data_IF_735838632612
#
_entry.id   IF_735838632612
#
_cell.length_a   1.000
_cell.length_b   1.000
_cell.length_c   1.000
_cell.angle_alpha   90.00
_cell.angle_beta   90.00
_cell.angle_gamma   90.00
#
_symmetry.space_group_name_H-M   'P 1'
#
loop_
_entity.id
_entity.type
_entity.pdbx_description
1 polymer ?
#
# COMPACT_ATOMS: atom_id res chain seq x y z
N UNK A 1 2.23 16.31 -8.35
CA UNK A 1 1.12 16.43 -7.67
C UNK A 1 1.31 16.24 -6.10
N UNK A 2 0.24 16.65 -5.84
CA UNK A 2 0.26 16.49 -3.68
C UNK A 2 -0.51 15.34 -3.56
N UNK A 3 0.48 14.46 -2.71
CA UNK A 3 0.18 12.84 -2.41
C UNK A 3 0.08 12.88 -0.81
N UNK A 4 -1.33 12.33 -0.33
CA UNK A 4 -0.97 12.33 1.02
C UNK A 4 -1.06 10.83 1.83
N UNK A 5 0.00 10.45 2.38
CA UNK A 5 0.25 9.00 2.77
C UNK A 5 0.29 8.66 4.29
N UNK A 6 -0.97 8.10 4.43
CA UNK A 6 -1.24 7.60 5.88
C UNK A 6 -0.47 6.17 6.13
N UNK A 7 0.16 6.23 7.24
CA UNK A 7 1.08 5.18 7.93
C UNK A 7 2.71 5.21 6.80
N UNK A 8 3.31 6.52 6.80
CA UNK A 8 4.51 6.85 6.33
C UNK A 8 5.53 6.38 6.71
N UNK A 9 5.36 6.46 8.06
CA UNK A 9 6.47 4.86 8.81
C UNK A 9 6.74 4.06 9.05
N UNK A 10 5.68 3.67 8.13
CA UNK A 10 5.57 2.12 8.08
C UNK A 10 6.59 1.23 6.93
N UNK A 11 7.11 0.52 6.72
CA UNK A 11 8.24 0.24 5.88
C UNK A 11 7.82 0.32 4.45
N UNK A 12 6.10 0.06 4.14
CA UNK A 12 5.53 0.34 2.91
C UNK A 12 5.57 1.88 2.52
N UNK A 13 5.27 2.35 3.34
CA UNK A 13 5.23 4.06 3.55
C UNK A 13 6.56 4.50 3.44
N UNK A 14 7.64 4.42 3.84
CA UNK A 14 8.71 4.86 3.21
C UNK A 14 9.42 4.48 2.02
N UNK A 15 9.43 3.28 1.81
CA UNK A 15 9.71 3.02 0.72
C UNK A 15 9.00 3.60 -0.38
N UNK A 16 7.44 3.51 -0.80
CA UNK A 16 6.65 4.72 -1.36
C UNK A 16 6.94 5.82 -1.31
N UNK A 17 7.06 6.72 0.00
CA UNK A 17 6.87 8.09 -0.53
C UNK A 17 8.94 8.01 -0.96
N UNK A 18 9.79 7.66 -0.77
CA UNK A 18 10.65 7.53 -1.60
C UNK A 18 10.89 7.49 -3.07
N UNK A 19 9.92 6.82 -3.06
CA UNK A 19 9.44 6.28 -5.05
C UNK A 19 9.21 7.18 -5.36
N UNK A 20 8.01 8.26 -5.21
CA UNK A 20 7.33 9.03 -5.26
C UNK A 20 8.02 10.71 -5.57
N UNK A 21 8.56 10.88 -3.95
CA UNK A 21 9.73 11.74 -4.16
C UNK A 21 10.67 12.26 -5.34
N UNK A 22 11.27 10.77 -5.41
CA UNK A 22 12.41 10.70 -6.70
C UNK A 22 11.68 10.74 -8.04
N UNK A 23 9.93 10.75 -8.47
CA UNK A 23 9.26 11.01 -9.72
C UNK A 23 8.64 12.30 -9.24
N UNK A 24 9.26 13.34 -8.43
CA UNK A 24 8.85 14.64 -7.82
C UNK A 24 7.75 15.07 -8.11
N UNK A 25 6.79 14.30 -7.30
CA UNK A 25 5.75 14.75 -6.19
C UNK A 25 6.16 15.25 -5.16
N UNK A 26 5.06 16.12 -4.39
CA UNK A 26 5.07 16.44 -3.57
C UNK A 26 4.14 15.55 -2.07
N UNK A 27 5.17 15.08 -1.45
CA UNK A 27 4.67 13.82 -0.76
C UNK A 27 4.59 14.50 1.52
N UNK A 28 3.14 14.18 1.52
CA UNK A 28 2.60 14.54 3.04
C UNK A 28 2.87 13.11 3.49
N UNK A 29 2.93 13.14 4.80
CA UNK A 29 2.83 11.67 5.41
C UNK A 29 2.25 12.30 7.09
N UNK A 30 1.14 11.39 7.45
CA UNK A 30 0.13 11.34 8.21
C UNK A 30 1.41 10.83 8.81
N UNK A 31 1.11 11.09 10.56
CA UNK A 31 2.47 10.51 11.48
C UNK A 31 1.20 11.16 13.28
N UNK A 32 0.92 9.98 13.77
CA UNK A 32 0.41 9.86 14.59
C UNK A 32 1.57 10.65 15.56
N UNK A 33 1.10 11.58 16.69
CA UNK A 33 1.73 12.02 18.02
C UNK A 33 3.28 10.95 18.96
N UNK A 34 2.28 9.79 18.96
CA UNK A 34 3.11 9.13 19.78
C UNK A 34 3.52 7.33 18.58
N UNK A 35 3.89 7.70 17.32
CA UNK A 35 4.98 6.87 16.66
C UNK A 35 6.03 6.71 17.10
N UNK A 36 6.21 5.36 17.33
CA UNK A 36 7.44 4.89 18.08
C UNK A 36 8.46 4.58 16.97
N UNK A 37 8.30 4.92 15.38
CA UNK A 37 9.03 4.55 14.50
C UNK A 37 8.72 6.02 13.76
N UNK A 38 9.14 7.33 14.77
CA UNK A 38 9.23 8.42 14.19
C UNK A 38 10.97 8.67 13.70
N UNK A 39 11.99 7.65 14.24
CA UNK A 39 13.13 7.37 14.12
C UNK A 39 13.54 6.90 12.59
N UNK A 40 12.41 6.07 12.09
CA UNK A 40 13.03 5.94 10.73
C UNK A 40 12.72 6.39 9.84
N UNK A 41 12.29 8.17 9.64
CA UNK A 41 12.47 8.87 9.15
C UNK A 41 13.65 10.03 9.20
N UNK A 42 14.31 9.89 10.31
CA UNK A 42 15.81 10.78 10.42
C UNK A 42 16.49 10.60 9.25
N UNK A 43 16.85 11.21 8.61
CA UNK A 43 17.70 11.71 7.37
C UNK A 43 16.66 11.64 6.01
N UNK A 44 15.63 11.09 6.12
CA UNK A 44 14.73 10.82 4.99
C UNK A 44 14.48 12.99 4.70
N UNK A 45 15.25 13.01 3.56
CA UNK A 45 14.65 14.51 3.06
C UNK A 45 13.53 14.53 2.02
N UNK A 46 12.62 15.75 2.11
CA UNK A 46 11.89 16.40 0.78
C UNK A 46 10.22 15.36 1.49
N UNK A 47 10.14 14.63 2.68
CA UNK A 47 8.48 14.30 3.02
C UNK A 47 7.96 15.42 3.60
N UNK A 48 7.17 15.97 3.69
CA UNK A 48 6.59 16.25 4.64
C UNK A 48 5.47 16.05 5.69
N UNK A 49 5.73 15.75 7.05
CA UNK A 49 5.31 15.08 7.96
C UNK A 49 4.03 16.48 9.06
N UNK A 50 3.45 15.75 8.80
CA UNK A 50 1.61 16.08 9.64
C UNK A 50 1.30 15.04 10.66
N UNK A 51 1.36 16.12 11.35
CA UNK A 51 0.84 15.48 13.04
C UNK A 51 -0.11 15.55 13.41
N UNK A 52 -0.82 14.12 13.00
CA UNK A 52 -2.39 14.08 13.30
C UNK A 52 -3.09 12.67 12.99
N UNK A 53 -4.15 12.36 14.30
CA UNK A 53 -4.22 10.82 14.42
C UNK A 53 -5.51 10.76 13.46
N UNK A 54 -5.25 9.50 13.07
CA UNK A 54 -6.69 8.94 12.29
C UNK A 54 -8.04 8.87 12.71
N UNK A 55 -8.39 8.82 14.16
CA UNK A 55 -9.42 9.09 14.74
C UNK A 55 -9.94 10.36 14.42
N UNK A 56 -9.16 11.42 14.30
CA UNK A 56 -9.30 12.94 13.84
C UNK A 56 -10.93 12.68 13.14
N UNK A 57 -10.55 12.20 11.58
CA UNK A 57 -11.53 11.70 10.80
C UNK A 57 -12.94 10.72 11.08
N UNK A 58 -12.67 10.17 12.50
CA UNK A 58 -14.23 9.84 12.86
C UNK A 58 -15.07 10.68 13.59
N UNK A 59 -14.58 11.67 13.95
CA UNK A 59 -14.92 13.05 14.50
C UNK A 59 -15.76 14.12 13.64
N UNK A 60 -14.93 14.22 12.15
CA UNK A 60 -14.91 15.21 11.49
C UNK A 60 -16.46 14.12 10.41
N UNK A 61 -16.42 13.08 10.32
CA UNK A 61 -17.63 12.22 9.42
C UNK A 61 -18.93 12.41 10.85
N UNK A 62 -18.46 12.46 12.51
CA UNK A 62 -19.97 12.65 13.15
C UNK A 62 -20.44 14.27 12.65
N UNK A 63 -19.41 15.17 13.28
CA UNK A 63 -20.19 16.50 13.01
C UNK A 63 -20.47 16.59 11.33
N UNK A 64 -20.02 16.31 10.51
CA UNK A 64 -20.87 16.12 8.79
C UNK A 64 -22.59 15.31 8.87
N UNK A 65 -22.37 14.33 9.51
CA UNK A 65 -23.91 13.64 9.78
C UNK A 65 -24.84 14.15 11.07
N UNK A 66 -24.36 15.39 11.69
CA UNK A 66 -25.18 16.22 12.86
C UNK A 66 -25.50 17.47 12.13
N UNK A 67 -24.51 17.90 10.78
CA UNK A 67 -25.31 19.04 10.37
C UNK A 67 -25.91 18.73 9.16
N UNK A 68 -25.82 17.41 8.31
CA UNK A 68 -26.95 16.33 7.85
C UNK A 68 -28.37 16.92 8.42
N UNK A 69 -28.68 16.17 9.79
CA UNK A 69 -29.19 15.90 10.52
C UNK A 69 -30.35 17.24 10.76
N UNK A 70 -29.28 18.09 11.22
CA UNK A 70 -29.87 19.77 11.00
C UNK A 70 -30.52 20.70 10.39
N UNK A 71 -30.05 20.68 9.22
CA UNK A 71 -30.35 21.22 8.03
C UNK A 71 -31.49 20.59 7.65
N UNK A 72 -32.34 19.12 7.25
CA UNK A 72 -32.82 18.44 7.27
C UNK A 72 -34.36 18.69 8.46
N UNK A 73 -33.86 19.06 9.64
CA UNK A 73 -34.99 19.47 10.23
C UNK A 73 -35.46 20.54 10.11
N UNK A 74 -34.51 21.49 10.00
CA UNK A 74 -34.49 23.16 9.41
C UNK A 74 -35.12 23.20 8.15
N UNK A 75 -34.94 22.77 7.40
CA UNK A 75 -36.43 22.40 6.44
C UNK A 75 -37.11 22.04 6.41
N UNK A 76 -37.90 21.27 7.89
CA UNK A 76 -39.23 21.34 7.74
C UNK A 76 -39.84 22.21 9.00
N UNK A 77 -39.22 22.86 9.98
CA UNK A 77 -39.57 23.85 10.44
C UNK A 77 -38.40 25.11 10.27
N UNK A 78 -39.16 26.38 9.78
CA UNK A 78 -38.73 27.50 9.26
C UNK A 78 -38.41 28.35 10.39
N UNK A 79 -37.54 28.52 11.30
CA UNK A 79 -36.79 29.48 12.03
C UNK A 79 -35.54 30.00 11.45
N UNK A 80 -34.73 30.77 11.41
CA UNK A 80 -33.88 31.51 10.74
C UNK A 80 -33.15 32.18 12.32
N UNK A 81 -32.59 31.63 12.61
CA UNK A 81 -31.44 31.73 13.87
C UNK A 81 -30.07 32.33 13.49
N UNK A 82 -29.92 33.06 13.53
CA UNK A 82 -28.41 33.66 13.29
C UNK A 82 -27.63 33.27 14.90
N UNK A 83 -26.70 32.83 14.84
CA UNK A 83 -25.81 33.16 15.62
C UNK A 83 -24.54 33.01 16.01
N UNK A 84 -24.01 34.30 16.09
CA UNK A 84 -22.08 34.92 16.05
C UNK A 84 -21.40 33.92 16.41
N UNK A 85 -20.14 33.75 15.56
CA UNK A 85 -19.25 33.16 16.19
C UNK A 85 -18.24 33.87 16.74
N UNK A 86 -18.22 33.91 17.76
CA UNK A 86 -16.71 34.99 18.61
C UNK A 86 -16.30 33.33 19.64
N UNK A 87 -14.97 33.14 19.84
CA UNK A 87 -13.59 34.03 19.46
C UNK A 87 -12.45 32.76 18.84
N UNK A 88 -11.73 33.73 18.38
CA UNK A 88 -10.88 33.34 17.95
C UNK A 88 -9.65 33.64 19.27
N UNK A 89 -8.92 32.79 19.75
CA UNK A 89 -7.56 33.16 20.54
C UNK A 89 -6.09 32.61 19.35
N UNK A 90 -5.45 33.51 19.12
CA UNK A 90 -4.45 33.76 18.15
C UNK A 90 -3.76 32.54 18.94
N UNK A 91 -2.82 31.24 18.05
CA UNK A 91 -1.50 30.70 18.69
C UNK A 91 -0.27 31.86 17.77
N UNK A 92 0.42 31.86 18.80
CA UNK A 92 1.63 33.40 18.97
C UNK A 92 2.68 32.01 17.83
N UNK A 93 3.09 33.05 16.65
CA UNK A 93 3.94 32.55 15.40
C UNK A 93 5.72 32.63 16.32
N UNK A 94 6.20 31.48 17.18
CA UNK A 94 7.69 31.95 17.14
C UNK A 94 8.40 31.41 16.19
N UNK A 95 8.96 32.22 15.40
CA UNK A 95 10.23 32.29 14.23
C UNK A 95 11.15 32.02 15.34
N UNK A 96 12.00 30.82 15.35
CA UNK A 96 13.01 30.19 15.35
C UNK A 96 13.82 29.67 14.11
N UNK A 97 14.41 30.69 13.33
CA UNK A 97 15.69 30.56 12.31
C UNK A 97 16.40 29.83 12.85
N UNK A 98 16.93 28.87 12.22
CA UNK A 98 18.27 28.55 11.61
C UNK A 98 18.52 26.95 11.17
N UNK A 99 19.19 26.73 9.88
CA UNK A 99 19.76 25.58 9.72
C UNK A 99 19.81 24.13 10.13
N UNK A 100 18.82 23.12 9.63
CA UNK A 100 19.42 21.96 9.17
C UNK A 100 17.91 21.49 8.62
N UNK A 101 17.42 20.95 7.34
CA UNK A 101 16.70 20.15 6.39
C UNK A 101 16.24 18.61 6.95
N UNK A 102 16.04 18.97 8.23
CA UNK A 102 15.23 17.82 8.57
C UNK A 102 13.42 18.00 8.55
N UNK A 103 13.13 16.80 8.69
CA UNK A 103 11.49 16.40 7.98
C UNK A 103 10.74 17.70 9.25
N UNK A 104 9.98 18.45 8.54
CA UNK A 104 9.16 19.44 9.41
C UNK A 104 8.05 18.97 10.02
N UNK A 105 8.34 18.42 11.27
CA UNK A 105 7.32 18.11 12.10
C UNK A 105 5.60 19.42 12.35
N UNK A 106 4.49 19.22 11.65
CA UNK A 106 4.15 20.53 12.01
C UNK A 106 2.68 19.84 12.56
N UNK A 107 2.01 19.79 13.56
CA UNK A 107 0.87 19.57 14.51
C UNK A 107 -0.40 20.53 13.37
N UNK A 108 -1.52 19.55 12.96
CA UNK A 108 -2.27 20.20 11.86
C UNK A 108 -3.74 19.37 12.26
N UNK A 109 -4.79 20.44 12.38
CA UNK A 109 -6.12 20.45 12.05
C UNK A 109 -6.87 19.34 10.88
N UNK A 110 -7.51 19.32 10.59
CA UNK A 110 -8.27 18.75 9.42
C UNK A 110 -8.74 20.42 8.88
N UNK A 111 -9.34 21.31 9.17
CA UNK A 111 -9.49 22.08 8.52
C UNK A 111 -8.18 23.10 7.65
N UNK A 112 -7.30 22.91 8.20
CA UNK A 112 -6.23 23.31 8.03
C UNK A 112 -5.36 21.80 7.01
N UNK A 113 -5.45 20.63 6.94
CA UNK A 113 -4.91 19.68 5.52
C UNK A 113 -5.68 20.00 4.63
N UNK A 114 -7.65 19.93 5.06
CA UNK A 114 -7.97 20.48 3.84
C UNK A 114 -7.76 21.39 2.62
N UNK A 115 -6.85 22.65 3.90
CA UNK A 115 -6.25 23.69 2.75
C UNK A 115 -5.21 23.20 1.70
N UNK A 116 -4.32 22.30 1.91
CA UNK A 116 -3.17 21.63 1.13
C UNK A 116 -3.79 21.20 0.13
N UNK A 117 -4.70 20.67 -0.21
CA UNK A 117 -5.40 20.17 -1.68
C UNK A 117 -4.18 18.97 -1.98
N UNK A 118 -5.16 18.07 -2.28
CA UNK A 118 -4.19 16.19 -2.42
C UNK A 118 -5.23 15.87 -3.36
N UNK A 119 -4.19 15.68 -4.52
CA UNK A 119 -4.80 15.09 -5.84
C UNK A 119 -4.89 13.66 -5.67
N UNK A 120 -3.72 13.18 -4.88
CA UNK A 120 -3.94 11.09 -4.31
C UNK A 120 -3.59 10.74 -3.13
N UNK A 121 -4.33 10.58 -2.38
CA UNK A 121 -4.10 9.70 -0.47
C UNK A 121 -3.72 8.23 -1.37
N UNK A 122 -2.65 7.76 -0.74
CA UNK A 122 -2.29 6.17 0.15
C UNK A 122 -2.39 5.92 1.67
N UNK A 123 -3.31 4.61 1.23
CA UNK A 123 -3.67 4.56 2.83
C UNK A 123 -3.24 3.30 3.13
N UNK A 124 -2.09 3.45 3.97
CA UNK A 124 -1.34 2.51 4.51
C UNK A 124 -1.40 2.12 5.90
N UNK A 125 -1.91 3.34 6.93
CA UNK A 125 -2.13 3.56 8.01
C UNK A 125 -3.17 2.36 8.46
N UNK A 126 -2.53 1.13 9.24
CA UNK A 126 -3.73 -0.23 10.11
C UNK A 126 -3.00 -0.17 11.19
N UNK A 127 -3.92 -0.50 12.14
CA UNK A 127 -3.09 -0.96 13.48
C UNK A 127 -3.67 -2.51 13.71
N UNK A 128 -2.26 -3.81 14.54
CA UNK A 128 -3.00 -5.02 14.62
C UNK A 128 -1.95 -5.88 13.28
N UNK A 129 -1.58 -5.44 12.37
CA UNK A 129 -0.82 -6.54 11.47
C UNK A 129 0.14 -7.59 11.44
N UNK A 130 0.08 -7.68 13.01
CA UNK A 130 1.10 -8.67 13.70
C UNK A 130 -0.16 -9.89 14.35
N UNK A 131 0.26 -10.89 13.90
CA UNK A 131 -0.57 -12.59 14.29
C UNK A 131 -1.44 -12.14 15.41
N UNK A 132 -0.49 -11.38 16.63
CA UNK A 132 -2.06 -11.26 17.42
C UNK A 132 -2.89 -10.12 17.65
N UNK A 133 -2.53 -9.18 16.55
CA UNK A 133 -3.47 -8.09 15.89
C UNK A 133 -4.39 -8.52 15.44
N UNK A 134 -3.62 -9.80 14.14
CA UNK A 134 -4.66 -9.89 13.09
C UNK A 134 -6.14 -10.47 13.80
N UNK A 135 -6.19 -11.07 15.10
CA UNK A 135 -7.46 -12.33 16.02
C UNK A 135 -8.11 -11.02 16.95
N UNK A 136 -7.38 -9.75 16.74
CA UNK A 136 -8.25 -8.35 17.79
C UNK A 136 -9.31 -8.11 16.64
N UNK A 137 -10.80 -8.36 16.92
CA UNK A 137 -12.00 -7.85 16.81
C UNK A 137 -11.92 -6.17 16.92
N UNK A 138 -11.78 -5.90 17.82
CA UNK A 138 -11.94 -4.20 18.58
C UNK A 138 -10.97 -3.61 17.82
N UNK A 139 -9.62 -3.73 17.42
CA UNK A 139 -8.93 -3.11 16.31
C UNK A 139 -9.15 -3.45 15.10
N UNK A 140 -9.90 -4.55 14.94
CA UNK A 140 -10.24 -4.38 13.21
C UNK A 140 -10.78 -3.68 12.83
N UNK A 141 -12.61 -3.62 13.48
CA UNK A 141 -13.36 -2.71 13.56
C UNK A 141 -13.27 -1.45 13.29
N UNK A 142 -12.35 -0.93 14.53
CA UNK A 142 -11.53 0.52 14.58
C UNK A 142 -11.14 0.90 13.28
N UNK A 143 -10.11 -0.17 13.09
CA UNK A 143 -9.21 0.10 11.63
C UNK A 143 -10.42 0.66 10.47
N UNK A 144 -11.81 -0.54 10.11
CA UNK A 144 -12.03 -0.21 9.62
C UNK A 144 -13.32 0.96 9.65
N UNK A 145 -13.64 1.62 10.50
CA UNK A 145 -14.28 2.18 10.77
C UNK A 145 -13.44 3.85 10.45
N UNK A 146 -12.23 4.06 10.92
CA UNK A 146 -11.59 4.89 10.67
C UNK A 146 -10.96 4.70 9.33
N UNK A 147 -10.56 3.67 8.72
CA UNK A 147 -10.73 3.59 7.08
C UNK A 147 -11.52 4.47 6.24
N UNK A 148 -13.19 4.10 6.26
CA UNK A 148 -14.25 4.61 5.88
C UNK A 148 -14.56 5.97 6.07
N UNK A 149 -14.49 6.23 7.57
CA UNK A 149 -14.18 8.34 7.85
C UNK A 149 -13.17 8.86 6.91
N UNK A 150 -11.81 8.61 6.73
CA UNK A 150 -10.67 8.60 5.53
C UNK A 150 -10.97 9.02 4.28
N UNK A 151 -11.67 7.80 4.03
CA UNK A 151 -12.32 7.78 2.12
C UNK A 151 -13.47 8.88 2.59
N UNK A 152 -14.31 8.96 3.13
CA UNK A 152 -15.36 10.06 2.82
C UNK A 152 -14.60 11.33 3.10
N UNK A 153 -13.63 11.50 3.70
CA UNK A 153 -13.04 12.44 3.98
C UNK A 153 -12.17 13.00 2.63
N UNK A 154 -11.50 11.89 1.84
CA UNK A 154 -10.59 12.04 0.75
C UNK A 154 -11.59 12.77 -0.24
N UNK A 155 -13.22 12.32 -0.47
CA UNK A 155 -14.01 12.36 -1.53
C UNK A 155 -14.20 14.26 -1.21
N UNK A 156 -14.72 14.37 -0.22
CA UNK A 156 -15.30 15.63 0.13
C UNK A 156 -14.43 16.75 -0.38
N UNK A 157 -12.77 16.49 -0.23
CA UNK A 157 -12.21 17.44 -0.67
C UNK A 157 -11.77 17.07 -1.83
N UNK A 158 -11.95 16.23 -2.83
CA UNK A 158 -11.70 16.42 -4.44
C UNK A 158 -10.51 15.55 -4.85
N UNK A 159 -9.89 15.08 -3.90
CA UNK A 159 -9.32 13.80 -3.89
C UNK A 159 -9.53 12.92 -5.47
N UNK A 160 -8.48 12.50 -6.02
CA UNK A 160 -8.88 11.77 -7.60
C UNK A 160 -9.16 10.80 -7.49
N UNK A 161 -8.00 10.40 -6.66
CA UNK A 161 -7.73 8.62 -6.45
C UNK A 161 -7.30 8.41 -4.94
N UNK A 162 -7.73 7.04 -4.92
CA UNK A 162 -7.60 6.59 -3.36
C UNK A 162 -6.75 5.18 -3.39
N UNK A 163 -5.69 5.00 -3.05
CA UNK A 163 -5.29 4.20 -2.73
C UNK A 163 -4.85 3.44 -1.65
N UNK A 164 -6.00 2.24 -1.25
CA UNK A 164 -5.62 1.58 -0.39
C UNK A 164 -5.27 0.27 -0.07
N UNK A 165 -4.16 -0.13 1.32
CA UNK A 165 -3.28 -0.94 1.11
C UNK A 165 -4.01 -2.21 1.32
N UNK A 166 -4.57 -3.16 0.74
CA UNK A 166 -5.50 -4.35 0.54
C UNK A 166 -4.45 -5.69 0.87
N UNK A 167 -4.72 -6.70 1.12
CA UNK A 167 -3.46 -7.79 1.51
C UNK A 167 -4.22 -9.13 0.97
N UNK A 168 -3.21 -9.80 0.95
CA UNK A 168 -3.95 -11.29 0.73
C UNK A 168 -4.23 -12.01 1.34
N UNK A 169 -4.54 -11.57 2.67
CA UNK A 169 -5.42 -11.95 3.63
C UNK A 169 -6.68 -11.87 3.40
N UNK A 170 -7.61 -10.99 2.71
CA UNK A 170 -8.88 -11.24 2.23
C UNK A 170 -9.13 -12.03 1.73
N UNK A 171 -8.33 -13.14 0.88
CA UNK A 171 -8.91 -14.56 0.34
C UNK A 171 -8.89 -15.41 1.20
N UNK A 172 -8.07 -15.23 2.62
CA UNK A 172 -7.92 -16.58 3.54
C UNK A 172 -7.99 -17.92 3.03
N UNK A 173 -9.27 -18.30 3.07
CA UNK A 173 -9.76 -19.84 2.63
C UNK A 173 -10.25 -19.88 1.58
N UNK A 174 -10.31 -18.84 0.60
CA UNK A 174 -11.19 -18.83 -0.54
C UNK A 174 -10.41 -18.62 -1.78
N UNK A 175 -10.89 -17.97 -2.64
CA UNK A 175 -10.22 -17.80 -4.21
C UNK A 175 -10.48 -16.05 -3.86
N UNK A 176 -9.91 -15.16 -4.97
CA UNK A 176 -9.28 -13.83 -5.18
C UNK A 176 -10.77 -13.72 -4.98
N UNK A 177 -11.83 -14.30 -6.49
CA UNK A 177 -12.89 -13.96 -6.64
C UNK A 177 -14.14 -14.64 -5.37
N UNK A 178 -13.90 -15.53 -5.07
CA UNK A 178 -14.66 -16.01 -3.63
C UNK A 178 -14.16 -15.78 -2.78
N UNK A 179 -13.88 -14.55 -2.09
CA UNK A 179 -12.72 -14.57 -0.82
C UNK A 179 -13.16 -15.32 0.29
N UNK A 180 -12.87 -15.93 1.08
CA UNK A 180 -13.19 -16.79 2.56
C UNK A 180 -12.27 -16.00 3.89
N UNK A 181 -12.03 -14.90 3.84
CA UNK A 181 -10.92 -14.40 5.12
C UNK A 181 -10.83 -15.12 6.43
N UNK A 182 -9.54 -15.50 6.54
CA UNK A 182 -9.26 -16.63 7.85
C UNK A 182 -9.26 -15.56 9.25
N UNK A 183 -9.38 -14.72 9.18
CA UNK A 183 -8.86 -13.91 10.65
C UNK A 183 -9.87 -12.25 9.97
N UNK A 184 -9.96 -11.54 11.59
CA UNK A 184 -10.45 -10.40 11.73
C UNK A 184 -10.02 -9.53 10.73
N UNK A 185 -8.76 -8.93 10.87
CA UNK A 185 -8.21 -8.56 9.37
C UNK A 185 -8.30 -8.82 8.28
N UNK A 186 -8.40 -9.82 7.93
CA UNK A 186 -8.67 -10.30 6.75
C UNK A 186 -10.13 -10.05 5.88
N UNK A 187 -11.03 -10.43 7.04
CA UNK A 187 -12.43 -9.97 7.03
C UNK A 187 -12.47 -8.20 7.01
N UNK A 188 -11.66 -7.64 7.72
CA UNK A 188 -12.20 -6.13 7.70
C UNK A 188 -11.32 -5.38 6.44
N UNK A 189 -10.23 -5.74 6.18
CA UNK A 189 -9.88 -5.21 4.75
C UNK A 189 -10.38 -5.36 3.97
N UNK A 190 -10.87 -6.31 3.69
CA UNK A 190 -11.83 -7.17 2.84
C UNK A 190 -13.23 -6.05 2.89
N UNK A 191 -14.50 -5.89 3.71
CA UNK A 191 -15.12 -5.29 3.80
C UNK A 191 -14.81 -3.33 3.36
N UNK A 192 -13.77 -3.08 3.86
CA UNK A 192 -12.95 -1.77 3.58
C UNK A 192 -13.11 -1.82 1.56
N UNK A 193 -12.09 -2.83 1.40
CA UNK A 193 -12.07 -3.04 0.06
C UNK A 193 -13.58 -2.98 -1.11
N UNK A 194 -14.13 -3.85 -0.68
CA UNK A 194 -15.61 -4.20 -1.25
C UNK A 194 -16.51 -2.32 -0.71
N UNK A 195 -16.47 -2.01 0.51
CA UNK A 195 -16.97 -0.54 0.65
C UNK A 195 -16.11 0.61 -0.60
N UNK A 196 -14.70 0.57 -0.61
CA UNK A 196 -14.54 1.75 -1.21
C UNK A 196 -14.61 1.37 -2.82
N UNK A 197 -14.92 0.23 -3.46
CA UNK A 197 -15.13 -0.71 -4.87
C UNK A 197 -16.72 0.29 -4.90
N UNK A 198 -17.46 0.00 -3.91
CA UNK A 198 -19.02 0.14 -4.48
C UNK A 198 -19.31 2.16 -4.01
N UNK A 199 -18.38 2.77 -3.46
CA UNK A 199 -18.67 3.65 -2.82
C UNK A 199 -17.68 5.21 -3.59
N UNK A 200 -16.81 4.62 -4.23
CA UNK A 200 -16.00 5.47 -4.70
C UNK A 200 -16.51 6.70 -5.56
N UNK A 201 -17.52 6.71 -5.73
CA UNK A 201 -18.23 7.40 -6.85
C UNK A 201 -17.59 8.35 -8.25
N UNK A 202 -17.06 9.61 -7.96
CA UNK A 202 -16.04 10.46 -9.21
C UNK A 202 -14.44 10.36 -9.01
N UNK A 203 -14.29 9.71 -7.30
CA UNK A 203 -12.86 9.31 -7.35
C UNK A 203 -12.76 8.07 -7.69
N UNK A 204 -11.40 7.46 -8.36
CA UNK A 204 -10.80 6.58 -8.45
C UNK A 204 -10.57 5.88 -7.04
N UNK A 205 -10.99 4.41 -6.68
CA UNK A 205 -10.55 3.68 -5.95
C UNK A 205 -9.69 2.66 -6.46
N UNK A 206 -8.59 2.74 -5.78
CA UNK A 206 -7.58 1.30 -5.92
C UNK A 206 -7.24 0.30 -4.76
N UNK A 207 -7.77 -1.06 -4.82
CA UNK A 207 -7.24 -1.90 -3.87
C UNK A 207 -5.98 -2.62 -4.42
N UNK A 208 -4.91 -2.23 -3.53
CA UNK A 208 -3.69 -2.45 -3.80
C UNK A 208 -3.63 -4.14 -2.92
N UNK A 209 -4.16 -5.22 -3.63
CA UNK A 209 -3.96 -6.16 -2.77
C UNK A 209 -1.90 -6.48 -2.65
N UNK A 210 -1.96 -6.88 -0.84
CA UNK A 210 -0.47 -6.82 -1.08
C UNK A 210 0.03 -7.99 -0.63
N UNK A 211 0.92 -8.29 -1.32
CA UNK A 211 1.14 -10.13 -1.08
C UNK A 211 2.86 -9.51 -0.20
N UNK A 212 3.73 -10.95 -0.03
CA UNK A 212 4.68 -10.52 0.43
C UNK A 212 5.61 -9.45 0.14
N UNK A 213 6.21 -8.42 1.01
CA UNK A 213 7.22 -7.76 0.37
C UNK A 213 8.38 -8.19 1.85
N UNK A 214 9.29 -8.38 0.89
CA UNK A 214 10.83 -8.27 1.53
C UNK A 214 11.28 -7.06 1.58
N UNK A 215 12.28 -7.16 2.64
CA UNK A 215 13.31 -6.20 2.13
C UNK A 215 13.98 -5.36 3.77
N UNK A 216 15.05 -4.39 3.60
CA UNK A 216 15.99 -4.01 4.56
C UNK A 216 14.98 -3.16 5.81
N UNK A 217 13.70 -3.04 5.43
CA UNK A 217 12.89 -1.97 6.07
C UNK A 217 11.31 -2.91 6.87
N UNK A 218 11.50 -4.31 6.29
CA UNK A 218 10.75 -5.48 6.99
C UNK A 218 10.81 -5.31 7.99
N UNK A 219 10.05 -6.03 8.73
CA UNK A 219 9.95 -6.36 10.61
C UNK A 219 11.16 -7.59 10.82
N UNK A 220 11.31 -7.21 12.23
CA UNK A 220 12.48 -8.02 12.32
C UNK A 220 12.28 -9.45 12.59
N UNK A 221 11.19 -10.07 12.95
CA UNK A 221 10.65 -11.12 12.95
C UNK A 221 10.31 -12.08 11.54
N UNK A 222 10.12 -11.40 10.54
CA UNK A 222 9.51 -12.05 9.11
C UNK A 222 10.74 -12.68 8.75
N UNK A 223 10.05 -13.74 8.20
CA UNK A 223 10.51 -15.05 7.71
C UNK A 223 11.77 -15.01 7.12
N UNK A 224 11.83 -13.89 6.11
CA UNK A 224 12.79 -13.76 5.23
C UNK A 224 14.38 -12.80 6.13
N UNK A 225 14.23 -12.17 7.31
CA UNK A 225 15.19 -11.31 8.01
C UNK A 225 15.58 -12.50 9.23
N UNK A 226 14.85 -13.27 9.23
CA UNK A 226 14.48 -14.45 10.21
C UNK A 226 15.55 -15.58 9.69
N UNK A 227 15.35 -16.10 8.19
CA UNK A 227 16.29 -16.37 7.99
C UNK A 227 18.15 -16.54 7.52
N UNK A 228 17.65 -14.52 7.12
CA UNK A 228 19.11 -14.24 7.28
C UNK A 228 19.74 -14.17 8.04
N UNK A 229 19.44 -13.68 8.86
CA UNK A 229 19.97 -13.46 10.54
C UNK A 229 20.70 -15.45 11.06
N UNK A 230 19.84 -15.91 10.90
CA UNK A 230 19.97 -17.38 11.42
C UNK A 230 20.91 -17.49 10.99
N UNK A 231 21.22 -17.93 9.55
CA UNK A 231 21.92 -18.18 8.49
C UNK A 231 22.73 -17.53 8.98
N UNK A 232 23.37 -15.96 8.68
CA UNK A 232 24.62 -15.20 9.78
C UNK A 232 25.00 -15.95 11.26
N UNK A 233 24.00 -16.47 11.89
CA UNK A 233 24.44 -16.91 12.89
C UNK A 233 24.81 -17.96 13.15
N UNK A 234 24.51 -19.31 12.41
CA UNK A 234 24.70 -20.06 12.32
C UNK A 234 23.32 -21.13 12.86
N UNK A 235 22.49 -20.72 13.08
CA UNK A 235 21.66 -21.05 13.78
C UNK A 235 20.97 -21.65 13.39
N UNK A 236 20.03 -22.81 13.82
CA UNK A 236 18.73 -23.16 13.16
C UNK A 236 17.44 -22.44 13.04
N UNK A 237 16.77 -22.75 11.52
CA UNK A 237 15.75 -22.10 11.82
C UNK A 237 14.37 -23.48 11.84
N UNK A 238 13.55 -23.39 12.84
CA UNK A 238 12.20 -24.51 12.50
C UNK A 238 11.37 -23.47 12.10
N UNK A 239 10.56 -23.85 10.97
CA UNK A 239 9.63 -23.84 9.59
C UNK A 239 7.95 -24.56 9.78
N UNK A 240 7.59 -24.32 9.56
CA UNK A 240 6.18 -25.48 8.88
C UNK A 240 6.29 -25.87 7.40
N UNK A 241 5.76 -26.40 7.10
CA UNK A 241 5.68 -27.34 6.33
C UNK A 241 6.24 -26.89 4.91
N UNK A 242 5.86 -25.27 4.62
CA UNK A 242 6.83 -24.70 3.36
C UNK A 242 5.82 -25.39 2.21
N UNK A 243 5.01 -26.17 1.87
CA UNK A 243 4.27 -26.14 0.91
C UNK A 243 3.08 -25.87 -0.03
N UNK A 244 3.27 -24.74 0.60
CA UNK A 244 1.91 -23.27 -0.24
C UNK A 244 2.66 -22.77 -1.17
N UNK A 245 2.00 -22.25 -2.53
CA UNK A 245 2.32 -21.53 -3.68
C UNK A 245 2.27 -20.22 -2.59
N UNK A 246 3.37 -19.07 -2.48
CA UNK A 246 3.79 -18.47 -2.54
C UNK A 246 4.41 -17.03 -3.08
N UNK A 247 4.33 -15.82 -3.16
CA UNK A 247 5.53 -14.91 -3.99
C UNK A 247 5.80 -13.85 -2.97
N UNK A 248 7.18 -13.35 -3.38
CA UNK A 248 7.96 -12.33 -2.80
C UNK A 248 8.10 -11.29 -3.50
N UNK A 249 7.94 -10.16 -3.12
CA UNK A 249 8.12 -8.96 -4.42
C UNK A 249 9.36 -7.88 -3.51
N UNK A 250 10.59 -7.41 -3.92
CA UNK A 250 11.28 -7.03 -3.09
C UNK A 250 11.09 -5.20 -2.96
N UNK A 251 11.23 -4.75 -1.79
CA UNK A 251 10.74 -3.58 -1.01
C UNK A 251 11.21 -2.55 -2.12
N UNK A 252 12.20 -2.86 -2.50
CA UNK A 252 12.46 -1.23 -3.99
C UNK A 252 11.09 -1.32 -4.91
N UNK A 253 11.36 -2.89 -5.58
CA UNK A 253 10.31 -2.68 -6.70
C UNK A 253 8.93 -2.48 -6.36
N UNK A 254 8.48 -2.65 -5.25
CA UNK A 254 7.26 -2.26 -4.22
C UNK A 254 6.78 -0.58 -3.87
N UNK A 255 8.12 0.12 -3.73
CA UNK A 255 8.19 1.78 -3.94
C UNK A 255 8.21 1.83 -5.48
N UNK A 256 8.79 1.43 -6.56
CA UNK A 256 8.70 1.71 -7.65
C UNK A 256 7.45 1.31 -8.24
N UNK A 257 6.48 0.41 -7.91
CA UNK A 257 4.92 -0.08 -8.27
C UNK A 257 3.96 0.89 -7.96
N UNK A 258 4.00 1.41 -7.21
CA UNK A 258 3.11 2.15 -6.07
C UNK A 258 3.62 4.06 -7.03
N UNK A 259 4.62 4.41 -7.57
CA UNK A 259 4.64 5.54 -7.99
C UNK A 259 4.58 5.05 -9.75
N UNK A 260 4.82 3.91 -9.86
CA UNK A 260 4.34 3.93 -11.27
C UNK A 260 2.82 3.77 -11.38
N UNK A 261 1.96 3.22 -10.44
CA UNK A 261 0.37 3.36 -10.24
C UNK A 261 0.01 4.36 -10.24
N UNK A 262 0.52 5.14 -9.74
CA UNK A 262 0.23 6.85 -9.18
C UNK A 262 0.59 7.76 -10.48
N UNK A 263 1.09 7.44 -11.24
CA UNK A 263 1.40 7.93 -12.53
C UNK A 263 0.38 7.64 -13.51
N UNK A 264 0.04 6.39 -13.21
CA UNK A 264 -0.43 5.71 -14.41
C UNK A 264 -2.23 6.64 -14.70
N UNK A 265 -1.91 6.48 -15.92
CA UNK A 265 -3.39 7.48 -16.55
C UNK A 265 -4.44 6.26 -17.38
N UNK A 266 -5.16 5.98 -16.01
CA UNK A 266 -6.52 4.75 -16.43
C UNK A 266 -7.51 5.62 -17.59
N UNK A 267 -7.66 4.83 -18.95
CA UNK A 267 -8.75 5.09 -19.55
C UNK A 267 -9.95 4.98 -18.90
N UNK A 268 -10.63 6.12 -18.79
CA UNK A 268 -12.06 6.03 -18.23
C UNK A 268 -13.30 6.07 -19.61
N UNK A 269 -13.93 4.96 -19.70
CA UNK A 269 -15.03 4.95 -21.04
C UNK A 269 -15.87 6.36 -20.83
N UNK A 270 -15.28 7.50 -21.47
CA UNK A 270 -16.24 8.38 -21.78
C UNK A 270 -17.04 7.35 -22.45
N UNK A 271 -18.28 7.79 -22.33
CA UNK A 271 -19.55 7.57 -22.48
C UNK A 271 -19.50 6.98 -24.67
N UNK A 272 -20.09 5.97 -25.18
CA UNK A 272 -20.40 5.84 -25.86
C UNK A 272 -20.84 6.84 -27.08
N UNK A 273 -20.73 8.14 -27.04
CA UNK A 273 -21.54 9.43 -27.91
C UNK A 273 -21.55 8.79 -29.20
N UNK A 274 -22.51 8.11 -29.66
CA UNK A 274 -23.15 7.60 -30.95
C UNK A 274 -22.23 8.07 -32.16
N UNK A 275 -21.43 7.61 -32.66
CA UNK A 275 -20.65 8.21 -34.04
C UNK A 275 -21.32 6.97 -34.86
N UNK A 276 -22.37 7.55 -35.52
CA UNK A 276 -23.54 6.91 -36.98
C UNK A 276 -21.77 6.49 -37.84
N UNK A 277 -21.72 5.30 -38.31
CA UNK A 277 -21.07 4.36 -38.95
C UNK A 277 -21.29 4.83 -40.48
N UNK A 278 -20.41 5.97 -40.79
CA UNK A 278 -21.48 6.37 -42.25
C UNK A 278 -20.18 5.58 -42.78
N UNK A 279 -20.03 4.89 -43.91
CA UNK A 279 -19.55 3.91 -44.73
C UNK A 279 -18.54 5.06 -45.99
N UNK A 280 -17.29 4.32 -46.23
CA UNK A 280 -16.61 4.66 -47.30
C UNK A 280 -15.33 5.61 -47.16
N UNK A 281 -14.44 5.09 -47.31
CA UNK A 281 -13.13 4.97 -48.49
C UNK A 281 -12.28 4.74 -47.80
N UNK A 282 -11.49 3.97 -48.47
CA UNK A 282 -9.95 3.04 -48.67
C UNK A 282 -9.10 4.42 -48.88
N UNK A 283 -8.29 4.90 -48.00
CA UNK A 283 -7.17 5.25 -48.04
C UNK A 283 -5.96 5.35 -46.80
N UNK A 284 -5.00 4.82 -47.23
CA UNK A 284 -3.86 4.89 -46.38
C UNK A 284 -3.27 6.16 -45.49
N UNK A 285 -3.80 6.22 -44.52
CA UNK A 285 -3.42 7.52 -44.32
C UNK A 285 -2.50 6.88 -42.25
N UNK A 286 -1.56 8.12 -42.44
CA UNK A 286 -0.51 7.58 -41.54
C UNK A 286 -0.65 7.62 -39.98
N UNK A 287 -1.79 8.85 -40.18
CA UNK A 287 -2.86 9.18 -38.57
C UNK A 287 -3.47 7.73 -38.07
N UNK A 288 -4.23 6.99 -39.02
CA UNK A 288 -4.65 5.48 -38.90
C UNK A 288 -4.03 4.80 -38.02
N UNK A 289 -2.88 4.53 -39.20
CA UNK A 289 -2.16 3.50 -38.21
C UNK A 289 -1.77 3.83 -36.73
N UNK A 290 -1.15 5.32 -36.84
CA UNK A 290 -1.21 5.26 -34.85
C UNK A 290 -2.30 5.44 -34.30
N UNK A 291 -3.89 5.83 -34.66
CA UNK A 291 -4.44 5.67 -34.09
C UNK A 291 -4.91 3.79 -33.88
N UNK A 292 -4.72 3.48 -34.62
CA UNK A 292 -4.83 2.02 -34.30
C UNK A 292 -4.15 1.19 -33.64
N UNK A 293 -2.68 1.49 -33.95
CA UNK A 293 -1.86 1.25 -32.83
C UNK A 293 -1.72 1.42 -31.03
N UNK A 294 -2.31 3.11 -31.11
CA UNK A 294 -3.02 3.69 -29.40
C UNK A 294 -4.41 2.61 -28.97
N UNK A 295 -5.16 2.18 -30.57
CA UNK A 295 -6.77 1.18 -30.14
C UNK A 295 -6.09 0.24 -29.44
N UNK A 296 -4.92 -0.88 -29.99
CA UNK A 296 -4.39 -2.17 -30.04
C UNK A 296 -3.97 -2.34 -28.43
N UNK A 297 -3.11 -0.74 -28.27
CA UNK A 297 -2.23 -0.72 -26.96
C UNK A 297 -3.54 -0.79 -25.57
N UNK A 298 -4.60 0.41 -25.83
CA UNK A 298 -5.33 0.56 -24.83
C UNK A 298 -6.57 -0.55 -25.01
N UNK A 299 -6.48 -1.64 -25.77
CA UNK A 299 -7.39 -2.79 -25.84
C UNK A 299 -6.72 -3.91 -25.30
N UNK A 300 -5.50 -3.74 -25.52
CA UNK A 300 -4.23 -4.93 -24.90
C UNK A 300 -4.15 -4.26 -22.95
N UNK A 301 -4.43 -3.57 -22.66
CA UNK A 301 -4.70 -2.45 -21.62
C UNK A 301 -5.84 -2.81 -20.55
N UNK A 302 -7.14 -3.22 -21.35
CA UNK A 302 -8.32 -3.42 -21.29
C UNK A 302 -8.21 -4.79 -21.03
N UNK A 303 -7.76 -5.33 -21.66
CA UNK A 303 -7.57 -7.20 -21.83
C UNK A 303 -6.87 -7.96 -20.56
N UNK A 304 -6.28 -7.24 -20.36
CA UNK A 304 -4.05 -7.32 -19.58
C UNK A 304 -4.60 -8.18 -18.15
N UNK A 305 -6.04 -8.19 -17.86
CA UNK A 305 -6.02 -8.38 -16.08
C UNK A 305 -6.85 -7.62 -15.21
N UNK A 306 -7.74 -6.89 -15.75
CA UNK A 306 -8.73 -6.42 -15.02
C UNK A 306 -10.02 -6.87 -15.05
N UNK A 307 -10.33 -8.10 -15.86
CA UNK A 307 -11.57 -9.13 -16.24
C UNK A 307 -12.29 -9.33 -15.01
N UNK A 308 -13.79 -8.84 -15.07
CA UNK A 308 -14.80 -8.74 -13.98
C UNK A 308 -14.76 -7.52 -13.25
N UNK A 309 -14.44 -6.69 -13.45
CA UNK A 309 -14.44 -5.37 -11.88
C UNK A 309 -15.49 -4.07 -13.14
N UNK A 310 -16.29 -3.51 -12.31
CA UNK A 310 -17.46 -2.67 -12.68
C UNK A 310 -16.31 -1.12 -13.36
N UNK A 311 -16.36 -1.30 -14.39
CA UNK A 311 -15.43 -0.03 -15.50
C UNK A 311 -15.95 1.29 -15.54
N UNK A 312 -17.13 1.26 -14.51
CA UNK A 312 -17.45 2.80 -15.14
C UNK A 312 -16.81 4.38 -14.66
N UNK A 313 -15.45 3.78 -13.84
CA UNK A 313 -15.01 4.94 -12.99
C UNK A 313 -13.18 4.64 -12.85
N UNK A 314 -12.14 3.69 -13.71
CA UNK A 314 -10.97 3.83 -13.11
C UNK A 314 -10.65 3.12 -11.90
N UNK A 315 -12.09 2.46 -10.98
CA UNK A 315 -11.58 1.81 -9.70
C UNK A 315 -11.56 0.62 -9.74
N UNK A 316 -10.39 -0.24 -8.99
CA UNK A 316 -10.19 -1.61 -9.42
C UNK A 316 -9.27 -2.67 -8.17
N UNK A 317 -9.33 -3.33 -7.97
CA UNK A 317 -8.57 -4.05 -7.41
C UNK A 317 -7.34 -4.65 -8.55
N UNK A 318 -5.73 -4.58 -7.67
CA UNK A 318 -4.78 -5.18 -8.65
C UNK A 318 -4.23 -5.68 -7.46
N UNK A 319 -3.64 -7.42 -7.90
CA UNK A 319 -2.24 -8.04 -7.08
C UNK A 319 -1.14 -7.24 -6.97
N UNK A 320 -0.29 -6.77 -5.76
CA UNK A 320 1.03 -6.61 -5.91
C UNK A 320 1.89 -7.43 -5.45
N UNK A 321 2.41 -7.83 -6.64
CA UNK A 321 3.40 -9.46 -6.21
C UNK A 321 4.17 -9.48 -7.65
N UNK A 322 5.19 -9.82 -7.23
CA UNK A 322 6.16 -10.66 -8.25
C UNK A 322 5.62 -11.44 -9.52
N UNK A 323 6.29 -11.64 -10.60
CA UNK A 323 6.08 -12.32 -12.02
C UNK A 323 6.30 -13.68 -11.30
N UNK A 324 6.88 -14.03 -10.38
CA UNK A 324 7.17 -15.46 -9.95
C UNK A 324 5.97 -15.95 -8.39
N UNK A 325 5.46 -16.99 -8.93
CA UNK A 325 5.04 -17.53 -7.90
C UNK A 325 5.25 -18.48 -7.53
N UNK A 326 6.06 -19.67 -6.21
CA UNK A 326 6.61 -20.81 -6.46
C UNK A 326 6.16 -21.19 -4.86
N UNK A 327 6.59 -22.40 -4.41
CA UNK A 327 6.77 -23.18 -3.26
C UNK A 327 7.51 -22.27 -2.24
N UNK A 328 6.59 -22.17 -1.02
CA UNK A 328 7.49 -21.11 0.01
C UNK A 328 8.66 -22.01 0.22
N UNK A 329 8.94 -23.34 0.21
CA UNK A 329 10.30 -23.91 1.22
C UNK A 329 10.90 -23.86 0.21
N UNK A 330 10.71 -23.86 -1.60
CA UNK A 330 12.14 -23.62 -2.34
C UNK A 330 12.28 -22.07 -2.14
N UNK A 331 11.78 -20.51 -1.81
CA UNK A 331 12.35 -19.55 -1.53
C UNK A 331 12.92 -20.00 -0.02
N UNK A 332 12.47 -20.23 0.89
CA UNK A 332 13.55 -20.72 1.94
C UNK A 332 14.73 -21.34 1.82
N UNK A 333 14.95 -21.98 0.88
CA UNK A 333 16.21 -23.29 0.43
C UNK A 333 16.69 -22.03 -0.27
N UNK A 334 16.68 -21.79 -1.14
CA UNK A 334 17.33 -20.41 -1.55
C UNK A 334 17.85 -19.26 -0.83
N UNK A 335 17.41 -18.74 -0.10
CA UNK A 335 17.44 -17.87 1.16
C UNK A 335 18.88 -18.25 2.06
N UNK A 336 18.92 -19.79 2.25
CA UNK A 336 19.64 -20.27 3.02
C UNK A 336 20.74 -20.70 1.49
N UNK A 337 20.55 -21.02 0.58
CA UNK A 337 21.63 -21.51 -0.65
C UNK A 337 22.74 -19.70 -0.66
N UNK A 338 21.93 -18.80 -0.88
CA UNK A 338 22.83 -17.55 -0.96
C UNK A 338 23.24 -17.07 -0.07
N UNK A 339 22.88 -17.30 1.68
CA UNK A 339 23.68 -16.93 2.38
C UNK A 339 25.05 -17.74 2.84
N UNK A 340 24.92 -19.31 2.40
CA UNK A 340 25.91 -20.14 2.31
C UNK A 340 26.96 -19.23 1.25
N UNK A 341 26.55 -19.27 0.07
CA UNK A 341 27.59 -19.12 -1.33
C UNK A 341 28.36 -17.19 -0.10
N UNK A 342 27.51 -16.57 0.40
CA UNK A 342 27.67 -15.08 0.83
C UNK A 342 28.76 -15.50 1.93
N UNK A 343 28.49 -16.28 3.01
CA UNK A 343 29.52 -16.79 4.06
C UNK A 343 30.44 -17.06 3.70
N UNK A 344 31.20 -18.03 2.31
CA UNK A 344 31.75 -18.41 1.49
C UNK A 344 33.00 -17.67 0.90
N UNK A 345 32.13 -16.45 0.10
CA UNK A 345 32.61 -15.16 -0.54
C UNK A 345 33.65 -14.56 0.55
N UNK A 346 33.02 -14.58 1.91
CA UNK A 346 33.37 -13.70 2.65
C UNK A 346 34.70 -14.82 3.84
N UNK A 347 35.22 -16.23 3.32
CA UNK A 347 35.93 -16.66 4.30
C UNK A 347 35.77 -17.18 5.49
N UNK A 348 34.31 -17.27 5.78
CA UNK A 348 33.50 -17.45 7.17
C UNK A 348 33.27 -18.86 7.03
N UNK A 349 34.26 -19.96 7.94
CA UNK A 349 33.51 -21.39 8.02
C UNK A 349 32.19 -21.51 8.20
N UNK A 350 31.56 -22.37 8.22
CA UNK A 350 30.08 -23.25 8.53
C UNK A 350 30.06 -24.54 8.20
N UNK A 351 29.66 -25.25 8.81
CA UNK A 351 28.85 -26.66 8.64
C UNK A 351 28.41 -26.80 7.16
N UNK A 352 28.63 -28.04 7.16
CA UNK A 352 28.32 -28.27 5.16
C UNK A 352 26.61 -28.79 5.51
N UNK A 353 25.86 -28.96 6.62
CA UNK A 353 24.67 -28.97 6.66
C UNK A 353 23.06 -27.98 6.95
N UNK A 354 22.32 -28.52 6.68
CA UNK A 354 21.36 -27.58 6.10
C UNK A 354 21.01 -27.00 7.72
N UNK A 355 20.68 -25.36 7.87
CA UNK A 355 20.19 -25.15 8.75
C UNK A 355 18.50 -24.48 9.42
N UNK A 356 17.85 -25.48 7.83
CA UNK A 356 16.33 -25.47 7.83
C UNK A 356 15.62 -26.67 8.28
N UNK A 357 14.76 -26.48 9.64
CA UNK A 357 14.33 -27.42 10.18
C UNK A 357 12.62 -27.35 9.45
N UNK A 358 11.99 -27.86 8.93
CA UNK A 358 11.04 -27.97 8.05
C UNK A 358 9.20 -28.95 9.08
N UNK A 359 8.89 -28.82 9.39
CA UNK A 359 7.64 -29.24 9.52
C UNK A 359 7.39 -29.49 10.96
N UNK A 360 8.07 -28.19 11.70
CA UNK A 360 8.08 -27.89 13.27
C UNK A 360 7.54 -26.88 14.27
N UNK A 361 7.04 -26.02 13.10
CA UNK A 361 6.45 -25.06 13.21
C UNK A 361 4.47 -25.31 12.73
N UNK A 362 3.53 -24.72 13.52
CA UNK A 362 2.09 -24.74 13.08
C UNK A 362 2.31 -23.73 12.45
N UNK A 363 1.22 -23.32 11.21
CA UNK A 363 0.37 -22.62 10.18
C UNK A 363 0.42 -21.32 11.19
N UNK A 364 0.52 -20.09 10.70
CA UNK A 364 0.13 -19.06 11.27
C UNK A 364 -1.71 -18.42 10.97
N UNK A 365 -1.73 -17.77 11.96
CA UNK A 365 -3.43 -17.24 11.60
C UNK A 365 -3.68 -17.11 10.20
N UNK A 366 -3.43 -17.20 9.38
CA UNK A 366 -4.03 -17.59 7.62
C UNK A 366 -4.21 -18.88 7.38
N UNK A 367 -3.97 -19.65 8.77
CA UNK A 367 -3.93 -21.02 7.89
C UNK A 367 -2.82 -21.32 7.17
N UNK A 368 -3.30 -22.55 6.35
CA UNK A 368 -1.84 -23.42 5.34
C UNK A 368 -2.97 -23.63 4.30
N UNK A 369 -3.07 -22.24 3.32
CA UNK A 369 -4.01 -22.15 2.18
C UNK A 369 -3.03 -21.61 1.45
N UNK A 370 -3.32 -21.90 -0.18
CA UNK A 370 -2.33 -21.36 -1.24
C UNK A 370 -2.97 -19.84 -1.05
N UNK A 371 -2.17 -18.89 -1.56
CA UNK A 371 -2.26 -17.93 -2.10
C UNK A 371 -1.76 -17.31 -3.21
N UNK A 372 -2.42 -18.28 -4.67
CA UNK A 372 -1.99 -17.57 -5.79
C UNK A 372 -2.31 -15.99 -6.17
N UNK A 373 -0.86 -15.58 -6.12
CA UNK A 373 -1.38 -14.11 -7.04
C UNK A 373 -1.46 -14.16 -8.50
N UNK A 374 -2.09 -12.99 -9.09
CA UNK A 374 -2.28 -12.85 -11.00
C UNK A 374 -1.06 -12.04 -11.05
N UNK A 375 0.30 -12.90 -11.27
CA UNK A 375 1.84 -12.00 -11.08
C UNK A 375 1.71 -11.25 -12.79
N UNK A 376 0.62 -11.47 -13.47
CA UNK A 376 0.69 -10.61 -14.74
C UNK A 376 -0.03 -9.08 -14.74
N UNK A 377 -0.52 -8.70 -13.60
CA UNK A 377 -1.36 -7.48 -13.71
C UNK A 377 -0.63 -6.35 -13.59
N UNK A 378 0.75 -6.55 -13.23
CA UNK A 378 1.36 -5.02 -12.88
C UNK A 378 1.96 -5.27 -14.34
N UNK A 379 2.35 -6.07 -14.98
CA UNK A 379 4.04 -6.41 -16.00
C UNK A 379 2.42 -5.76 -17.31
N UNK A 380 1.63 -6.18 -16.91
CA UNK A 380 0.84 -5.52 -18.18
C UNK A 380 0.15 -4.31 -18.52
N UNK A 381 0.26 -3.96 -17.51
CA UNK A 381 0.13 -2.44 -17.37
C UNK A 381 1.20 -1.56 -17.71
N UNK A 382 2.73 -2.50 -17.95
CA UNK A 382 3.51 -1.87 -18.47
C UNK A 382 4.87 -1.79 -16.95
N UNK A 383 4.49 -2.31 -15.97
CA UNK A 383 5.39 -2.19 -14.94
C UNK A 383 6.24 -3.32 -14.50
N UNK A 384 7.84 -2.88 -14.98
CA UNK A 384 8.93 -4.08 -15.16
C UNK A 384 9.53 -4.01 -13.77
N UNK A 385 9.65 -5.11 -12.99
CA UNK A 385 10.74 -5.65 -11.56
C UNK A 385 12.08 -5.44 -12.10
N UNK A 386 12.72 -4.80 -11.43
CA UNK A 386 14.47 -4.61 -11.64
C UNK A 386 15.04 -5.36 -10.76
N UNK A 387 14.32 -6.00 -9.28
CA UNK A 387 14.93 -6.60 -8.34
C UNK A 387 15.16 -8.23 -8.26
N UNK A 388 15.70 -8.84 -8.72
CA UNK A 388 15.18 -10.68 -9.05
C UNK A 388 15.34 -11.22 -7.14
N UNK A 389 14.46 -12.36 -6.98
CA UNK A 389 14.17 -12.64 -5.71
C UNK A 389 15.76 -12.89 -5.25
N UNK A 390 16.49 -13.69 -5.84
CA UNK A 390 18.27 -13.54 -5.63
C UNK A 390 19.08 -12.57 -5.31
N UNK A 391 18.86 -11.84 -5.94
CA UNK A 391 19.39 -10.30 -5.86
C UNK A 391 19.49 -9.36 -4.73
N UNK A 392 17.91 -9.37 -4.51
CA UNK A 392 17.46 -8.80 -3.56
C UNK A 392 17.84 -9.20 -2.13
N UNK A 393 17.82 -10.89 -1.86
CA UNK A 393 18.28 -11.54 -0.89
C UNK A 393 19.82 -11.77 -0.62
N UNK A 394 20.31 -11.17 -1.53
CA UNK A 394 22.06 -11.02 -1.31
C UNK A 394 22.22 -9.59 -0.99
N UNK A 395 21.48 -8.71 -1.31
CA UNK A 395 21.43 -7.21 -1.18
C UNK A 395 21.31 -7.13 0.62
N UNK A 396 20.04 -7.75 0.80
CA UNK A 396 19.47 -8.61 2.36
C UNK A 396 20.54 -8.99 3.47
N UNK A 397 21.72 -9.78 3.33
CA UNK A 397 22.73 -10.44 3.59
C UNK A 397 23.40 -9.44 3.67
N UNK A 398 23.98 -8.80 2.72
CA UNK A 398 25.10 -7.90 2.90
C UNK A 398 24.63 -6.74 3.63
N UNK A 399 23.47 -6.12 3.93
CA UNK A 399 22.54 -5.04 4.57
C UNK A 399 22.71 -5.32 6.31
N UNK A 400 22.48 -6.61 6.60
CA UNK A 400 22.37 -6.91 7.66
C UNK A 400 23.45 -7.40 8.11
N UNK A 401 24.31 -8.21 7.74
CA UNK A 401 26.23 -8.19 8.23
C UNK A 401 26.35 -6.92 8.39
N UNK A 402 26.65 -5.94 7.47
CA UNK A 402 27.53 -4.75 7.64
C UNK A 402 26.76 -4.29 9.04
N UNK A 403 24.88 -3.92 9.37
CA UNK A 403 24.48 -3.46 10.31
C UNK A 403 24.60 -3.91 11.84
N UNK A 404 24.64 -5.70 11.63
CA UNK A 404 24.81 -6.16 12.57
C UNK A 404 25.68 -7.21 13.49
N UNK A 405 26.67 -7.60 12.34
CA UNK A 405 27.90 -7.95 12.74
C UNK A 405 28.99 -7.13 12.07
N UNK A 406 29.07 -6.01 11.51
CA UNK A 406 30.51 -5.41 11.98
C UNK A 406 30.83 -4.40 12.49
N UNK A 407 29.07 -3.40 13.08
CA UNK A 407 29.10 -2.53 14.03
C UNK A 407 28.30 -3.22 15.34
N UNK A 408 29.01 -4.16 15.41
CA UNK A 408 28.64 -5.48 17.02
C UNK A 408 29.95 -5.52 17.25
#
# INVERSE_FOLDING_TARGET
>A
MRILISGITSFLGISTGKALLKKGHEVYGILRPESRNKERLKGEKGMQLLSLNMESFLLWEKEKGREAEYNNSTTEAGINTERCITTERGITTENNSTTDSHAIYKSISLPSLAKLHFDTVLHFAWDGVGSLGRSDLVTQEKNLAMSKAFFSWAKAHGVKRFFFAGSQAEMGRGTREEPLPASPYGEKKLAFSEYGLKNHGKMEFIDLRIYSIYGKGDHERSLVKTLVRNTLRGMETELGSGNKIWNFMAEEDFGRAMAFLTDLDVPTRKGESRSQRSSKSEGENPERENADLEIEYKEKLLESGLFGQNKECGSFTIDICSRESRLLSDYIKEIEQIGFSFLKKRGIRKSGESLLRFGLRPPNVEGDYDFTAHTKELSALGFEERVSFSSGIEELYEFIYKEEFLKA
#
